data_IF_654535514307
#
_entry.id   IF_654535514307
#
_cell.length_a   1.000
_cell.length_b   1.000
_cell.length_c   1.000
_cell.angle_alpha   90.00
_cell.angle_beta   90.00
_cell.angle_gamma   90.00
#
_symmetry.space_group_name_H-M   'P 1'
#
loop_
_entity.id
_entity.type
_entity.pdbx_description
1 polymer ?
#
# COMPACT_ATOMS: atom_id res chain seq x y z
N UNK A 1 26.34 17.22 -58.05
CA UNK A 1 27.25 18.18 -56.97
C UNK A 1 26.66 18.76 -55.93
N UNK A 2 25.53 18.16 -55.43
CA UNK A 2 25.21 17.35 -54.45
C UNK A 2 26.12 18.25 -52.87
N UNK A 3 25.47 18.64 -51.82
CA UNK A 3 25.11 17.72 -50.72
C UNK A 3 25.15 18.68 -49.79
N UNK A 4 23.76 19.16 -48.98
CA UNK A 4 23.48 18.54 -47.57
C UNK A 4 24.43 18.95 -46.21
N UNK A 5 23.51 19.85 -45.33
CA UNK A 5 22.77 18.82 -44.42
C UNK A 5 22.04 20.18 -43.77
N UNK A 6 20.38 20.46 -43.47
CA UNK A 6 19.95 21.26 -42.91
C UNK A 6 19.26 20.12 -41.79
N UNK A 7 19.84 20.12 -40.38
CA UNK A 7 20.09 19.52 -39.57
C UNK A 7 18.75 20.18 -38.48
N UNK A 8 17.51 19.79 -38.71
CA UNK A 8 16.40 19.76 -37.50
C UNK A 8 16.55 19.32 -36.32
N UNK A 9 16.18 20.01 -35.20
CA UNK A 9 16.52 19.12 -33.66
C UNK A 9 15.15 17.99 -34.22
N UNK A 10 15.74 17.01 -33.45
CA UNK A 10 15.23 16.38 -33.20
C UNK A 10 14.61 15.92 -31.60
N UNK A 11 13.02 15.94 -32.00
CA UNK A 11 12.09 15.93 -30.78
C UNK A 11 11.67 14.70 -30.47
N UNK A 12 13.21 14.21 -29.74
CA UNK A 12 12.72 12.89 -29.10
C UNK A 12 11.22 12.60 -27.91
N UNK A 13 10.30 11.71 -28.87
CA UNK A 13 8.88 11.91 -28.74
C UNK A 13 9.42 10.91 -27.08
N UNK A 14 9.22 11.50 -25.66
CA UNK A 14 8.73 11.33 -24.71
C UNK A 14 7.56 10.62 -24.67
N UNK A 15 7.18 9.23 -24.86
CA UNK A 15 6.37 8.32 -24.87
C UNK A 15 5.94 8.50 -23.45
N UNK A 16 4.39 9.17 -23.42
CA UNK A 16 4.01 9.32 -22.05
C UNK A 16 3.12 8.24 -21.90
N UNK A 17 3.85 7.52 -20.79
CA UNK A 17 3.02 6.31 -20.31
C UNK A 17 1.75 6.49 -19.72
N UNK A 18 0.30 6.19 -20.53
CA UNK A 18 -0.96 5.86 -19.89
C UNK A 18 -0.85 5.84 -19.00
N UNK A 19 -1.76 7.08 -17.69
CA UNK A 19 -1.68 6.86 -16.58
C UNK A 19 -2.69 5.40 -15.94
N UNK A 20 -1.62 4.53 -15.87
CA UNK A 20 -2.62 3.17 -15.36
C UNK A 20 -4.08 3.31 -14.32
N UNK A 21 -4.58 2.61 -14.63
CA UNK A 21 -5.76 2.32 -13.82
C UNK A 21 -5.35 2.53 -12.58
N UNK A 22 -6.07 3.35 -11.46
CA UNK A 22 -5.91 3.75 -10.34
C UNK A 22 -6.72 2.46 -9.19
N UNK A 23 -5.56 1.40 -9.00
CA UNK A 23 -6.94 0.23 -9.02
C UNK A 23 -7.70 0.36 -7.34
N UNK A 24 -8.73 0.30 -6.96
CA UNK A 24 -9.28 0.45 -5.60
C UNK A 24 -8.69 0.24 -4.78
N UNK A 25 -8.58 0.79 -3.65
CA UNK A 25 -7.73 0.51 -2.62
C UNK A 25 -8.45 -0.94 -1.75
N UNK A 26 -7.63 -1.74 -1.59
CA UNK A 26 -8.07 -3.56 -0.68
C UNK A 26 -8.27 -2.09 0.33
N UNK A 27 -9.61 -3.26 1.29
CA UNK A 27 -10.26 -3.30 1.80
C UNK A 27 -9.59 -4.34 2.86
N UNK A 28 -9.67 -3.77 4.26
CA UNK A 28 -8.60 -4.38 5.19
C UNK A 28 -10.03 -4.77 6.56
N UNK A 29 -10.48 -5.49 7.02
CA UNK A 29 -11.66 -5.62 8.54
C UNK A 29 -9.99 -5.69 9.82
N UNK A 30 -10.65 -5.11 10.47
CA UNK A 30 -9.67 -5.04 11.84
C UNK A 30 -10.16 -6.71 12.96
N UNK A 31 -11.42 -6.53 12.62
CA UNK A 31 -11.50 -7.91 13.42
C UNK A 31 -11.18 -9.31 12.67
N UNK A 32 -10.96 -9.28 11.46
CA UNK A 32 -10.44 -10.64 10.18
C UNK A 32 -8.66 -10.69 10.76
N UNK A 33 -7.74 -9.04 10.80
CA UNK A 33 -6.58 -9.27 11.51
C UNK A 33 -6.11 -9.77 12.94
N UNK A 34 -7.09 -9.73 13.47
CA UNK A 34 -7.05 -9.99 14.76
C UNK A 34 -7.38 -11.43 15.13
N UNK A 35 -7.89 -12.42 14.20
CA UNK A 35 -8.15 -13.71 14.07
C UNK A 35 -7.42 -14.34 13.68
N UNK A 36 -6.56 -13.56 12.64
CA UNK A 36 -5.18 -14.23 11.99
C UNK A 36 -4.36 -15.20 12.75
N UNK A 37 -3.95 -16.37 12.44
CA UNK A 37 -2.83 -17.11 12.90
C UNK A 37 -1.54 -16.42 12.72
N UNK A 38 -0.35 -16.77 13.72
CA UNK A 38 0.73 -16.03 13.90
C UNK A 38 1.14 -16.17 11.89
N UNK A 39 1.60 -17.23 11.54
CA UNK A 39 2.10 -17.57 10.22
C UNK A 39 1.55 -16.28 9.06
N UNK A 40 0.16 -16.75 8.66
CA UNK A 40 -0.58 -15.73 8.60
C UNK A 40 -0.54 -14.12 8.38
N UNK A 41 -0.51 -13.84 9.95
CA UNK A 41 0.28 -12.22 10.23
C UNK A 41 1.41 -11.95 9.45
N UNK A 42 2.56 -13.05 9.93
CA UNK A 42 3.62 -12.69 9.34
C UNK A 42 3.99 -12.51 7.11
N UNK A 43 3.31 -13.37 6.66
CA UNK A 43 2.69 -13.23 5.30
C UNK A 43 2.49 -12.31 4.87
N UNK A 44 1.13 -11.52 6.02
CA UNK A 44 0.76 -10.15 5.47
C UNK A 44 2.16 -9.20 5.75
N UNK A 45 2.94 -9.32 7.05
CA UNK A 45 4.28 -8.61 7.31
C UNK A 45 4.74 -8.39 5.74
N UNK A 46 5.09 -9.61 5.32
CA UNK A 46 6.09 -10.17 3.83
C UNK A 46 5.59 -8.97 2.99
N UNK A 47 3.96 -9.32 2.71
CA UNK A 47 3.49 -8.83 1.29
C UNK A 47 3.19 -7.43 1.78
N UNK A 48 3.81 -6.55 2.32
CA UNK A 48 3.75 -5.24 2.55
C UNK A 48 5.66 -4.82 3.03
N UNK A 49 6.54 -5.91 3.01
CA UNK A 49 7.91 -5.61 3.17
C UNK A 49 8.30 -5.09 5.00
N UNK A 50 7.26 -5.54 5.38
CA UNK A 50 7.12 -4.97 6.72
C UNK A 50 8.26 -5.83 7.81
N UNK A 51 8.92 -4.92 8.80
CA UNK A 51 10.08 -6.02 9.30
C UNK A 51 8.85 -6.15 11.03
N UNK A 52 8.50 -6.72 11.76
CA UNK A 52 7.62 -7.03 12.92
C UNK A 52 8.81 -7.00 13.62
N UNK A 53 8.57 -5.77 15.50
CA UNK A 53 10.51 -5.86 16.21
C UNK A 53 9.64 -6.95 17.13
N UNK A 54 10.90 -8.02 17.09
CA UNK A 54 10.34 -8.93 17.92
C UNK A 54 9.84 -9.14 19.88
N UNK A 55 10.03 -7.69 20.77
CA UNK A 55 9.70 -7.10 21.48
C UNK A 55 8.31 -6.93 21.48
N UNK A 56 7.79 -6.39 20.34
CA UNK A 56 6.17 -6.14 20.50
C UNK A 56 5.53 -7.33 20.57
N UNK A 57 4.34 -6.38 21.44
CA UNK A 57 3.24 -7.92 21.50
C UNK A 57 2.34 -7.81 20.26
N UNK A 58 1.43 -8.72 20.00
CA UNK A 58 0.55 -8.87 19.02
C UNK A 58 -0.06 -7.83 18.51
N UNK A 59 -1.17 -6.85 19.51
CA UNK A 59 -1.73 -5.89 19.52
C UNK A 59 -0.86 -4.40 18.91
N UNK A 60 0.58 -4.96 19.37
CA UNK A 60 1.22 -3.70 18.60
C UNK A 60 1.48 -4.10 17.43
N UNK A 61 2.23 -5.11 16.65
CA UNK A 61 2.04 -5.29 15.66
C UNK A 61 0.90 -5.18 14.61
N UNK A 62 -0.02 -5.47 15.00
CA UNK A 62 -1.48 -4.93 14.77
C UNK A 62 -1.52 -3.32 14.04
N UNK A 63 -1.51 -2.71 15.19
CA UNK A 63 -1.42 -0.99 15.17
C UNK A 63 -0.30 -1.06 14.34
N UNK A 64 0.48 -1.46 13.86
CA UNK A 64 1.80 -1.20 13.19
C UNK A 64 1.31 -1.43 11.57
N UNK A 65 0.68 -2.54 11.36
CA UNK A 65 0.26 -2.75 10.39
C UNK A 65 -1.05 -2.16 9.68
N UNK A 66 -1.65 -1.56 10.65
CA UNK A 66 -3.11 -0.85 10.45
C UNK A 66 -2.33 0.97 10.07
N UNK A 67 -1.38 1.50 10.74
CA UNK A 67 -1.35 2.42 10.40
C UNK A 67 -0.09 2.70 8.69
N UNK A 68 0.52 1.58 8.80
CA UNK A 68 1.30 0.78 7.19
C UNK A 68 0.32 1.10 6.39
N UNK A 69 -0.67 0.27 6.49
CA UNK A 69 -2.09 -0.01 5.68
C UNK A 69 -2.54 1.45 4.98
N UNK A 70 -2.91 1.81 6.51
CA UNK A 70 -3.42 3.53 6.19
C UNK A 70 -3.01 4.55 5.24
N UNK A 71 -1.27 4.68 5.76
CA UNK A 71 -0.50 5.17 5.19
C UNK A 71 -0.06 4.82 3.71
N UNK A 72 -0.41 3.72 3.06
CA UNK A 72 -0.40 3.28 1.54
C UNK A 72 -1.64 3.81 0.32
N UNK A 73 -2.79 4.12 1.58
CA UNK A 73 -3.49 4.52 1.09
C UNK A 73 -5.10 3.40 0.66
N UNK A 74 -4.87 2.28 1.72
CA UNK A 74 -5.53 1.02 1.96
C UNK A 74 -6.62 1.73 3.12
N UNK A 75 -7.69 0.90 3.05
CA UNK A 75 -9.04 1.21 3.46
C UNK A 75 -8.93 0.36 5.00
N UNK A 76 -9.02 0.50 6.22
CA UNK A 76 -9.45 -0.52 7.25
C UNK A 76 -10.62 -0.12 8.07
N UNK A 77 -11.22 -1.26 7.87
CA UNK A 77 -12.77 -1.08 8.40
C UNK A 77 -12.52 -1.51 9.98
N UNK A 78 -13.38 -1.35 11.08
CA UNK A 78 -13.63 -1.53 12.15
C UNK A 78 -14.85 -1.54 12.22
N UNK A 79 -15.37 -2.52 13.66
CA UNK A 79 -16.56 -2.50 14.41
C UNK A 79 -16.13 -2.75 15.52
N UNK A 80 -17.29 -2.36 16.51
CA UNK A 80 -17.06 -2.37 17.69
C UNK A 80 -18.09 -1.40 18.38
N UNK A 81 -18.36 -1.41 19.80
CA UNK A 81 -19.88 -0.60 20.29
C UNK A 81 -19.17 0.52 20.77
N UNK A 82 -20.33 1.32 20.32
CA UNK A 82 -20.22 2.89 20.82
C UNK A 82 -21.05 3.23 22.23
N UNK A 83 -19.94 3.19 23.53
CA UNK A 83 -20.74 3.87 24.76
C UNK A 83 -20.90 5.03 24.95
N UNK A 84 -21.84 5.35 24.86
CA UNK A 84 -23.00 6.64 25.07
C UNK A 84 -22.93 6.84 26.40
N UNK A 85 -22.75 8.09 26.62
CA UNK A 85 -22.88 8.67 28.43
C UNK A 85 -24.18 8.53 28.76
N UNK A 86 -24.41 7.68 29.92
CA UNK A 86 -26.32 7.74 30.57
C UNK A 86 -26.50 9.41 30.76
#
# INVERSE_FOLDING_TARGET
MDDQTLTAPDHASTATLAPQPNEPPEVFDLPALQELIPAALQDLFGRFELHPHPGRTRHQLLVDLMRHLIARGQVVRTSGFLELPN
#
